data_IF_658404459356
#
_entry.id   IF_658404459356
#
_cell.length_a   1.000
_cell.length_b   1.000
_cell.length_c   1.000
_cell.angle_alpha   90.00
_cell.angle_beta   90.00
_cell.angle_gamma   90.00
#
_symmetry.space_group_name_H-M   'P 1'
#
loop_
_entity.id
_entity.type
_entity.pdbx_description
1 polymer ?
#
# COMPACT_ATOMS: atom_id res chain seq x y z
N UNK A 1 8.35 5.51 -24.41
CA UNK A 1 8.26 4.21 -23.73
C UNK A 1 6.93 3.48 -24.75
N UNK A 2 7.52 2.67 -25.32
CA UNK A 2 6.49 1.55 -25.55
C UNK A 2 6.34 0.33 -25.08
N UNK A 3 5.45 0.09 -24.48
CA UNK A 3 5.00 -1.56 -23.55
C UNK A 3 4.92 -2.53 -24.62
N UNK A 4 5.77 -3.34 -24.89
CA UNK A 4 5.57 -4.30 -25.98
C UNK A 4 5.93 -5.79 -25.19
N UNK A 5 5.15 -6.27 -25.19
CA UNK A 5 5.16 -7.61 -24.48
C UNK A 5 5.85 -9.14 -25.47
N UNK A 6 6.12 -8.41 -26.65
CA UNK A 6 7.02 -9.38 -27.64
C UNK A 6 8.70 -9.27 -26.98
N UNK A 7 8.80 -8.21 -26.31
CA UNK A 7 10.02 -7.92 -26.17
C UNK A 7 10.34 -8.26 -25.10
N UNK A 8 11.11 -9.17 -24.54
CA UNK A 8 11.43 -10.10 -22.81
C UNK A 8 12.00 -8.61 -22.47
N UNK A 9 11.55 -7.59 -21.98
CA UNK A 9 11.95 -6.22 -21.39
C UNK A 9 10.81 -6.37 -20.09
N UNK A 10 11.56 -5.85 -19.15
CA UNK A 10 10.71 -5.97 -17.82
C UNK A 10 10.42 -6.82 -16.96
N UNK A 11 10.93 -7.82 -17.16
CA UNK A 11 10.77 -9.50 -16.33
C UNK A 11 10.23 -9.55 -15.02
N UNK A 12 10.77 -8.65 -14.53
CA UNK A 12 10.73 -7.95 -13.15
C UNK A 12 9.31 -8.45 -12.16
N UNK A 13 9.00 -8.88 -11.08
CA UNK A 13 7.59 -9.72 -10.43
C UNK A 13 6.99 -7.84 -9.95
N UNK A 14 6.37 -7.38 -9.78
CA UNK A 14 5.71 -6.25 -9.35
C UNK A 14 5.42 -6.75 -7.56
N UNK A 15 5.65 -6.68 -6.60
CA UNK A 15 5.34 -6.93 -5.25
C UNK A 15 6.20 -5.74 -4.59
N UNK A 16 5.40 -5.91 -2.57
CA UNK A 16 6.22 -4.44 -2.50
C UNK A 16 5.91 -3.19 -2.69
N UNK A 17 4.85 -2.71 -3.59
CA UNK A 17 4.73 -1.57 -4.48
C UNK A 17 5.76 -1.04 -5.12
N UNK A 18 6.84 -1.77 -5.69
CA UNK A 18 8.20 -1.21 -5.96
C UNK A 18 7.90 -1.01 -7.46
N UNK A 19 6.60 -1.11 -8.37
CA UNK A 19 6.48 -0.66 -9.63
C UNK A 19 7.51 0.78 -9.98
N UNK A 20 7.21 1.60 -9.60
CA UNK A 20 7.64 2.80 -9.88
C UNK A 20 9.06 3.29 -9.22
N UNK A 21 9.70 2.55 -8.31
CA UNK A 21 11.10 2.65 -7.88
C UNK A 21 11.77 1.77 -9.21
N UNK A 22 11.23 0.76 -9.13
CA UNK A 22 12.09 -0.16 -10.48
C UNK A 22 11.88 0.39 -11.76
N UNK A 23 10.60 0.79 -12.07
CA UNK A 23 10.60 1.58 -13.46
C UNK A 23 11.18 2.79 -13.67
N UNK A 24 11.16 3.61 -12.52
CA UNK A 24 11.93 5.02 -12.75
C UNK A 24 13.63 4.76 -12.60
N UNK A 25 13.86 3.43 -12.27
CA UNK A 25 15.15 3.70 -12.15
C UNK A 25 15.74 3.12 -13.35
N UNK A 26 15.23 2.17 -14.63
CA UNK A 26 15.34 1.77 -15.61
C UNK A 26 15.00 2.45 -16.79
N UNK A 27 14.12 3.67 -16.40
CA UNK A 27 14.21 5.19 -16.86
C UNK A 27 15.09 5.84 -16.81
N UNK A 28 15.28 5.79 -15.65
CA UNK A 28 16.64 6.96 -15.79
C UNK A 28 17.67 6.44 -16.49
N UNK A 29 18.02 5.41 -16.21
CA UNK A 29 19.37 5.08 -16.56
C UNK A 29 19.24 4.90 -18.23
N UNK A 30 18.09 4.24 -18.66
CA UNK A 30 18.19 4.31 -20.20
C UNK A 30 18.06 6.25 -20.96
N UNK A 31 17.61 7.08 -20.10
CA UNK A 31 17.99 8.63 -20.67
C UNK A 31 19.25 8.73 -19.85
N UNK A 32 19.87 8.36 -19.46
CA UNK A 32 21.09 8.93 -18.86
C UNK A 32 22.27 7.89 -19.82
N UNK A 33 21.75 6.87 -20.69
CA UNK A 33 22.31 6.09 -21.96
C UNK A 33 22.30 7.12 -23.19
N UNK A 34 20.89 7.46 -23.21
CA UNK A 34 20.92 8.44 -24.39
C UNK A 34 21.58 9.59 -24.66
N UNK A 35 21.28 10.11 -22.99
CA UNK A 35 22.24 11.48 -23.44
C UNK A 35 23.70 11.29 -23.45
N UNK A 36 24.28 10.47 -22.72
CA UNK A 36 25.78 9.66 -23.55
C UNK A 36 25.83 9.17 -24.53
N UNK A 37 25.41 8.46 -25.18
CA UNK A 37 25.22 8.36 -26.77
C UNK A 37 24.57 9.93 -27.54
N UNK A 38 24.57 11.26 -27.42
CA UNK A 38 24.08 11.94 -27.91
C UNK A 38 22.93 12.35 -28.47
N UNK A 39 21.82 11.18 -27.68
CA UNK A 39 20.42 11.71 -28.27
C UNK A 39 20.20 11.12 -29.73
N UNK A 40 20.67 10.57 -30.44
CA UNK A 40 20.76 9.70 -31.97
C UNK A 40 18.91 9.30 -32.04
N UNK A 41 18.11 10.08 -33.04
CA UNK A 41 17.04 9.94 -33.94
C UNK A 41 17.10 8.58 -34.31
N UNK A 42 16.47 7.74 -33.67
CA UNK A 42 16.12 6.28 -34.49
C UNK A 42 17.07 5.06 -34.02
N UNK A 43 17.78 5.34 -32.74
CA UNK A 43 18.81 4.11 -32.00
C UNK A 43 17.69 4.57 -30.68
N UNK A 44 18.03 3.22 -30.44
CA UNK A 44 17.02 2.56 -28.87
C UNK A 44 18.39 2.77 -27.95
N UNK A 45 17.94 2.80 -26.65
CA UNK A 45 18.75 3.28 -25.50
C UNK A 45 18.05 2.33 -24.43
N UNK A 46 18.73 1.61 -23.73
CA UNK A 46 18.42 0.82 -22.97
C UNK A 46 18.70 1.25 -21.46
N UNK A 47 17.64 1.15 -20.68
CA UNK A 47 18.68 1.13 -18.77
C UNK A 47 17.93 -0.18 -18.34
N UNK A 48 18.58 -0.51 -17.53
CA UNK A 48 18.16 -1.63 -16.18
C UNK A 48 18.55 -0.93 -15.21
N UNK A 49 17.47 -1.26 -14.02
CA UNK A 49 17.91 -1.10 -12.75
C UNK A 49 18.01 -2.25 -11.56
N UNK A 50 18.96 -2.44 -11.31
CA UNK A 50 18.89 -3.69 -10.07
C UNK A 50 18.98 -3.32 -8.35
N UNK A 51 18.14 -3.97 -7.67
CA UNK A 51 18.82 -3.72 -6.19
C UNK A 51 19.33 -4.80 -5.72
N UNK A 52 20.62 -4.32 -5.59
CA UNK A 52 22.21 -5.58 -5.46
C UNK A 52 22.63 -5.92 -3.76
N UNK A 53 21.89 -4.86 -3.18
CA UNK A 53 22.33 -4.58 -1.35
C UNK A 53 21.28 -5.67 -0.80
N UNK A 54 20.01 -6.05 -1.21
CA UNK A 54 19.12 -6.86 -0.37
C UNK A 54 19.99 -8.83 -0.96
N UNK A 55 19.28 -9.65 0.15
CA UNK A 55 19.48 -10.18 0.48
C UNK A 55 18.19 -11.90 0.98
N UNK A 56 17.76 -12.30 0.03
CA UNK A 56 16.75 -13.65 0.45
C UNK A 56 16.96 -13.87 1.62
N UNK A 57 15.90 -13.62 2.10
CA UNK A 57 15.52 -14.63 3.90
C UNK A 57 15.62 -15.96 3.95
N UNK A 58 16.69 -16.35 4.56
CA UNK A 58 17.40 -17.51 4.83
C UNK A 58 18.16 -17.81 3.76
N UNK A 59 19.15 -16.95 3.75
CA UNK A 59 20.25 -17.20 2.57
C UNK A 59 21.49 -17.79 3.40
N UNK A 60 22.05 -18.82 3.73
CA UNK A 60 23.05 -19.50 4.53
C UNK A 60 24.49 -18.09 5.01
N UNK A 61 24.59 -18.57 6.03
CA UNK A 61 25.16 -17.67 6.53
C UNK A 61 25.05 -16.30 6.19
N UNK A 62 24.01 -15.58 6.43
CA UNK A 62 23.45 -13.84 6.70
C UNK A 62 22.67 -14.33 7.90
N UNK A 63 23.05 -13.29 9.00
CA UNK A 63 21.94 -13.38 10.07
C UNK A 63 21.46 -12.28 10.40
N UNK A 64 21.02 -11.54 9.78
CA UNK A 64 20.28 -10.02 9.81
C UNK A 64 20.18 -9.91 8.14
N UNK A 65 19.63 -10.03 7.11
CA UNK A 65 19.58 -10.13 5.69
C UNK A 65 18.48 -8.73 5.92
N UNK A 66 19.08 -8.51 4.78
CA UNK A 66 18.14 -6.93 4.45
C UNK A 66 17.54 -7.30 3.15
N UNK A 67 16.32 -7.72 3.57
CA UNK A 67 14.93 -8.38 2.52
C UNK A 67 14.68 -7.21 1.70
N UNK A 68 14.48 -6.38 2.00
CA UNK A 68 13.86 -4.76 1.25
C UNK A 68 15.18 -3.47 0.85
N UNK A 69 14.51 -2.73 -0.14
CA UNK A 69 15.33 -1.71 -0.83
C UNK A 69 14.73 -0.38 0.11
N UNK A 70 13.73 -0.47 0.28
CA UNK A 70 12.99 0.59 1.45
C UNK A 70 12.04 0.23 2.75
N UNK A 71 12.11 1.36 2.55
CA UNK A 71 11.10 1.40 3.95
C UNK A 71 10.36 2.24 4.52
N UNK A 72 8.66 2.70 4.37
CA UNK A 72 8.48 3.54 4.75
C UNK A 72 7.36 3.45 6.11
N UNK A 73 7.03 4.71 6.98
CA UNK A 73 6.81 4.83 7.93
C UNK A 73 5.49 5.41 7.64
N UNK A 74 3.97 5.65 8.48
CA UNK A 74 2.74 5.81 8.71
C UNK A 74 2.07 5.98 10.10
N UNK A 75 1.47 7.07 9.98
CA UNK A 75 0.33 6.71 11.16
C UNK A 75 -0.61 7.31 10.81
N UNK A 76 -1.95 6.31 11.49
CA UNK A 76 -3.06 7.38 11.09
C UNK A 76 -4.05 7.02 11.97
N UNK A 77 -5.25 8.55 11.96
CA UNK A 77 -5.95 8.68 13.31
C UNK A 77 -7.31 8.48 12.60
N UNK A 78 -7.93 7.69 12.86
CA UNK A 78 -9.30 7.16 13.33
C UNK A 78 -10.15 8.50 13.95
N UNK A 79 -11.25 9.44 13.64
CA UNK A 79 -12.26 9.59 14.56
C UNK A 79 -13.87 9.02 14.00
N UNK A 80 -14.31 8.49 15.52
CA UNK A 80 -15.78 7.92 15.39
C UNK A 80 -16.74 9.11 16.18
N UNK A 81 -17.73 8.83 15.98
CA UNK A 81 -18.83 9.74 16.26
C UNK A 81 -19.15 8.93 18.33
N UNK A 82 -19.14 9.43 18.79
CA UNK A 82 -19.06 8.72 20.36
C UNK A 82 -20.70 8.35 20.67
N UNK A 83 -21.36 8.44 20.00
CA UNK A 83 -22.50 8.49 20.52
C UNK A 83 -23.24 7.66 19.65
N UNK A 84 -23.40 7.82 17.53
CA UNK A 84 -23.54 6.94 16.94
C UNK A 84 -22.76 6.11 16.71
N UNK A 85 -21.14 5.46 16.89
CA UNK A 85 -20.35 4.56 16.47
C UNK A 85 -20.28 4.94 14.81
N UNK A 86 -20.88 5.99 14.15
CA UNK A 86 -20.31 5.97 12.92
C UNK A 86 -18.75 6.63 12.77
N UNK A 87 -18.09 6.23 11.27
CA UNK A 87 -16.98 7.36 11.07
C UNK A 87 -16.88 8.70 10.65
N UNK A 88 -16.18 9.11 11.40
CA UNK A 88 -16.14 11.30 11.17
C UNK A 88 -15.32 11.49 9.85
N UNK A 89 -14.47 10.62 10.68
CA UNK A 89 -12.93 11.23 9.46
C UNK A 89 -11.66 10.25 9.69
N UNK A 90 -10.84 10.19 8.86
CA UNK A 90 -9.41 9.58 8.79
C UNK A 90 -8.40 10.62 8.35
N UNK A 91 -7.19 10.47 9.56
CA UNK A 91 -5.79 11.54 8.75
C UNK A 91 -4.98 10.44 9.15
N UNK A 92 -4.56 10.21 7.66
CA UNK A 92 -3.79 9.08 7.13
C UNK A 92 -2.02 10.21 6.71
N UNK A 93 -1.05 10.29 7.62
CA UNK A 93 0.38 10.86 7.63
C UNK A 93 1.21 9.53 7.18
N UNK A 94 1.67 9.52 5.44
CA UNK A 94 2.81 8.28 5.11
C UNK A 94 3.71 8.75 4.69
N UNK A 95 5.01 8.66 4.63
CA UNK A 95 6.41 8.76 4.36
C UNK A 95 6.07 7.86 3.04
N UNK A 96 6.69 8.92 1.87
CA UNK A 96 6.14 8.42 0.13
C UNK A 96 7.88 8.39 0.09
N UNK A 97 8.46 8.47 0.68
CA UNK A 97 9.62 9.11 0.16
C UNK A 97 9.64 10.45 -0.50
N UNK A 98 10.09 10.56 -1.94
CA UNK A 98 9.94 11.81 -2.67
C UNK A 98 8.32 11.57 -3.46
N UNK A 99 7.59 12.36 -3.19
CA UNK A 99 6.20 12.50 -3.97
C UNK A 99 6.90 13.10 -5.16
N UNK A 100 7.15 11.78 -6.44
CA UNK A 100 6.84 11.81 -7.97
C UNK A 100 5.76 12.42 -8.46
N UNK A 101 4.61 12.47 -8.13
CA UNK A 101 3.20 12.93 -8.03
C UNK A 101 2.12 12.93 -7.08
N UNK A 102 2.43 13.67 -6.58
CA UNK A 102 1.44 14.09 -4.56
C UNK A 102 0.08 13.52 -5.03
N UNK A 103 -0.57 14.30 -6.39
CA UNK A 103 -2.25 13.88 -5.88
C UNK A 103 -2.13 12.44 -6.30
N UNK A 104 -1.24 11.46 -7.13
CA UNK A 104 -1.63 9.77 -7.41
C UNK A 104 -0.84 9.53 -5.91
N UNK A 105 -0.08 9.58 -5.07
CA UNK A 105 0.50 9.46 -4.14
C UNK A 105 -0.89 9.66 -2.90
N UNK A 106 -1.69 10.59 -2.97
CA UNK A 106 -2.91 10.97 -2.11
C UNK A 106 -3.79 9.62 -2.59
N UNK A 107 -4.36 9.68 -4.02
CA UNK A 107 -4.88 8.82 -4.32
C UNK A 107 -4.99 7.08 -3.85
N UNK A 108 -3.70 7.07 -3.89
CA UNK A 108 -3.11 5.59 -3.55
C UNK A 108 -3.49 5.41 -2.29
N UNK A 109 -3.03 6.54 -1.13
CA UNK A 109 -3.17 6.12 0.40
C UNK A 109 -4.87 6.84 0.58
N UNK A 110 -5.82 7.26 -0.07
CA UNK A 110 -7.20 7.17 0.64
C UNK A 110 -7.66 5.70 -0.52
N UNK A 111 -6.98 5.33 -1.38
CA UNK A 111 -7.82 3.48 -1.90
C UNK A 111 -7.03 2.52 -0.53
N UNK A 112 -6.03 3.14 -0.35
CA UNK A 112 -5.66 1.80 0.77
C UNK A 112 -6.14 1.65 2.36
N UNK A 113 -6.50 3.42 2.24
CA UNK A 113 -7.22 3.71 3.87
C UNK A 113 -8.76 3.09 3.79
N UNK A 114 -9.78 3.32 2.52
CA UNK A 114 -11.10 2.45 2.41
C UNK A 114 -10.84 0.97 2.41
N UNK A 115 -9.65 0.49 1.49
CA UNK A 115 -9.74 -1.18 1.75
C UNK A 115 -9.55 -1.33 3.64
N UNK A 116 -8.31 -0.57 3.92
CA UNK A 116 -8.32 -0.83 5.27
C UNK A 116 -9.19 -0.58 6.40
N UNK A 117 -10.09 -0.02 6.04
CA UNK A 117 -12.01 0.37 6.93
C UNK A 117 -12.61 -0.72 6.40
N UNK A 118 -13.25 -1.27 5.18
CA UNK A 118 -13.30 -2.61 4.66
C UNK A 118 -12.93 -3.60 5.51
N UNK A 119 -11.68 -3.69 5.59
CA UNK A 119 -10.69 -5.11 6.34
C UNK A 119 -11.24 -4.70 7.80
N UNK A 120 -11.00 -3.64 8.77
CA UNK A 120 -11.52 -3.75 9.85
C UNK A 120 -12.60 -3.95 10.34
N UNK A 121 -13.71 -2.94 9.81
CA UNK A 121 -14.95 -3.35 10.25
C UNK A 121 -16.33 -4.07 9.56
N UNK A 122 -16.04 -4.44 8.02
CA UNK A 122 -17.03 -5.04 7.59
C UNK A 122 -16.42 -5.81 6.26
N UNK A 123 -15.63 -6.41 6.15
CA UNK A 123 -15.56 -7.47 5.25
C UNK A 123 -15.04 -8.75 5.73
N UNK A 124 -15.90 -9.82 5.48
CA UNK A 124 -15.65 -11.19 5.88
C UNK A 124 -15.46 -12.17 4.94
N UNK A 125 -14.90 -13.13 4.61
CA UNK A 125 -14.74 -14.06 3.83
C UNK A 125 -15.43 -15.51 4.57
N UNK A 126 -16.63 -15.64 4.43
CA UNK A 126 -16.74 -16.78 5.09
C UNK A 126 -16.80 -17.94 4.42
N UNK A 127 -16.75 -19.37 5.29
CA UNK A 127 -16.53 -20.04 4.72
C UNK A 127 -17.49 -21.31 5.32
N UNK A 128 -17.59 -22.74 4.42
CA UNK A 128 -18.15 -23.63 4.94
C UNK A 128 -17.22 -24.40 5.81
N UNK A 129 -17.22 -24.86 6.64
CA UNK A 129 -16.20 -25.08 7.70
C UNK A 129 -16.07 -26.47 7.78
N UNK A 130 -16.95 -28.07 6.85
CA UNK A 130 -16.51 -28.48 6.46
C UNK A 130 -15.85 -29.15 5.59
N UNK A 131 -16.34 -28.14 3.85
CA UNK A 131 -15.52 -28.32 2.80
C UNK A 131 -14.79 -27.12 2.08
N UNK A 132 -14.65 -25.91 2.94
CA UNK A 132 -13.89 -24.57 2.89
C UNK A 132 -14.41 -24.05 1.56
N UNK A 133 -15.36 -24.40 0.79
CA UNK A 133 -16.09 -23.77 0.24
C UNK A 133 -16.51 -22.03 0.41
N UNK A 134 -16.48 -21.14 -0.41
CA UNK A 134 -17.38 -19.61 -0.25
C UNK A 134 -18.70 -19.74 -0.06
N UNK A 135 -19.09 -19.52 1.15
CA UNK A 135 -21.07 -19.40 1.29
C UNK A 135 -21.61 -18.30 0.58
N UNK A 136 -20.88 -17.29 -0.18
CA UNK A 136 -21.23 -16.23 -0.80
C UNK A 136 -20.93 -16.60 -2.36
N UNK A 137 -21.82 -15.90 -3.29
CA UNK A 137 -21.69 -15.87 -4.49
C UNK A 137 -21.25 -14.29 -5.06
N UNK A 138 -21.15 -13.57 -4.65
CA UNK A 138 -21.20 -12.30 -4.85
C UNK A 138 -20.12 -11.57 -4.12
N UNK A 139 -19.37 -10.31 -4.92
CA UNK A 139 -18.69 -9.49 -4.09
C UNK A 139 -19.48 -8.60 -3.23
N UNK A 140 -20.55 -8.04 -3.13
CA UNK A 140 -21.28 -7.15 -2.53
C UNK A 140 -21.73 -8.01 -1.12
N UNK A 141 -21.61 -9.46 -1.26
CA UNK A 141 -21.44 -10.55 0.03
C UNK A 141 -20.70 -10.36 1.06
N UNK A 142 -19.51 -9.82 0.17
CA UNK A 142 -18.20 -9.40 1.27
C UNK A 142 -18.07 -8.49 2.17
N UNK A 143 -19.13 -7.85 2.11
CA UNK A 143 -18.73 -6.43 3.74
C UNK A 143 -18.32 -5.33 2.32
N UNK A 144 -17.46 -5.54 1.64
CA UNK A 144 -16.57 -3.88 0.81
C UNK A 144 -17.66 -2.71 1.13
N UNK A 145 -16.81 -1.68 1.39
CA UNK A 145 -17.43 -0.25 1.83
C UNK A 145 -17.53 0.19 0.45
N UNK A 146 -19.00 0.93 0.47
CA UNK A 146 -19.10 1.70 -0.71
C UNK A 146 -18.49 3.30 -0.43
N UNK A 147 -18.45 3.79 -1.31
CA UNK A 147 -17.84 5.09 -1.01
C UNK A 147 -18.65 5.84 -0.77
N UNK A 148 -19.98 5.91 -0.09
CA UNK A 148 -20.97 7.01 0.62
C UNK A 148 -20.83 6.31 2.09
N UNK A 149 -20.09 5.21 2.46
CA UNK A 149 -20.00 4.69 3.46
C UNK A 149 -19.03 5.10 4.06
N UNK A 150 -17.54 6.03 3.12
CA UNK A 150 -16.25 6.22 3.68
C UNK A 150 -16.62 7.55 4.18
N UNK A 151 -15.77 7.85 5.42
CA UNK A 151 -15.72 9.31 5.68
C UNK A 151 -14.93 9.88 5.17
N UNK A 152 -14.48 11.40 5.21
CA UNK A 152 -13.38 11.95 4.50
C UNK A 152 -12.01 12.08 4.98
N UNK A 153 -11.43 11.25 3.93
CA UNK A 153 -9.83 11.18 4.80
C UNK A 153 -8.82 11.96 4.34
N UNK A 154 -8.05 12.54 5.44
CA UNK A 154 -7.06 13.85 4.79
C UNK A 154 -5.76 12.94 4.79
N UNK A 155 -5.10 13.41 3.55
CA UNK A 155 -3.65 12.65 3.51
C UNK A 155 -2.57 13.79 3.83
N UNK A 156 -1.61 13.19 4.53
CA UNK A 156 -0.73 14.12 4.87
C UNK A 156 0.82 13.54 4.27
N UNK A 157 1.48 13.62 3.11
CA UNK A 157 2.27 13.18 2.50
C UNK A 157 3.86 13.82 3.28
N UNK A 158 4.76 12.89 3.86
CA UNK A 158 5.43 12.54 4.41
C UNK A 158 6.86 12.70 3.39
N UNK A 159 7.55 13.69 3.04
CA UNK A 159 8.93 13.23 2.24
C UNK A 159 10.46 13.57 2.87
N UNK A 160 10.78 11.95 3.03
CA UNK A 160 11.82 11.51 3.48
C UNK A 160 13.00 10.96 2.76
N UNK A 161 13.31 11.50 2.01
CA UNK A 161 14.06 10.62 0.80
C UNK A 161 14.57 9.00 0.82
N UNK A 162 14.57 8.48 0.14
CA UNK A 162 15.73 7.06 0.19
C UNK A 162 16.75 7.47 -0.35
N UNK A 163 18.19 7.44 0.51
CA UNK A 163 19.09 8.03 -0.42
C UNK A 163 19.52 6.58 -1.78
N UNK A 164 19.08 5.79 -1.70
CA UNK A 164 19.96 4.68 -2.70
C UNK A 164 18.48 4.17 -3.38
N UNK A 165 17.40 4.70 -3.33
CA UNK A 165 16.01 4.60 -4.44
C UNK A 165 16.56 5.80 -5.57
N UNK A 166 15.82 5.44 -6.60
CA UNK A 166 15.70 6.34 -8.18
C UNK A 166 14.94 7.69 -6.93
N UNK A 167 15.56 9.07 -7.09
CA UNK A 167 14.49 9.75 -6.95
C UNK A 167 14.00 10.08 -5.64
N UNK A 168 15.01 9.29 -4.71
CA UNK A 168 14.38 9.13 -3.49
C UNK A 168 13.22 8.74 -3.02
N UNK A 169 12.56 8.02 -4.06
CA UNK A 169 11.55 7.43 -4.04
C UNK A 169 11.06 6.54 -3.16
N UNK A 170 9.91 6.12 -2.49
CA UNK A 170 9.44 4.67 -1.79
C UNK A 170 8.32 3.81 -2.78
N UNK A 171 8.12 2.46 -2.10
CA UNK A 171 6.47 2.78 -2.89
C UNK A 171 5.59 2.85 -1.41
N UNK A 172 3.90 3.33 -2.42
CA UNK A 172 2.87 3.99 -1.96
C UNK A 172 1.58 2.74 -1.67
N UNK A 173 2.03 1.61 -2.89
CA UNK A 173 0.63 1.35 -3.11
C UNK A 173 -0.10 0.73 -1.83
N UNK A 174 0.89 0.03 -1.15
CA UNK A 174 0.37 -1.02 0.34
C UNK A 174 0.97 -0.07 1.57
N UNK A 175 1.48 0.56 1.83
CA UNK A 175 2.13 1.64 3.05
C UNK A 175 0.25 1.95 3.93
N UNK A 176 -0.44 2.16 2.56
CA UNK A 176 -1.95 3.42 3.33
C UNK A 176 -2.69 2.04 4.15
N UNK A 177 -3.06 0.96 3.75
CA UNK A 177 -3.68 -0.35 4.61
C UNK A 177 -3.13 -0.34 5.92
N UNK A 178 -1.77 -0.63 6.00
CA UNK A 178 -1.17 -1.26 7.18
C UNK A 178 -1.29 -0.32 8.50
N UNK A 179 -1.55 0.58 8.83
CA UNK A 179 -2.11 0.90 10.52
C UNK A 179 -3.28 1.17 10.39
N UNK A 180 -4.55 1.10 9.10
CA UNK A 180 -6.00 1.25 9.52
C UNK A 180 -6.45 0.35 10.14
N UNK A 181 -6.44 -1.17 10.29
CA UNK A 181 -7.12 -1.64 11.56
C UNK A 181 -6.53 -1.45 13.07
N UNK A 182 -5.36 -1.10 12.90
CA UNK A 182 -4.58 -1.04 14.60
C UNK A 182 -5.46 0.71 14.52
N UNK A 183 -5.85 1.63 13.96
CA UNK A 183 -6.08 3.01 14.12
C UNK A 183 -7.69 2.74 14.46
N UNK A 184 -8.42 1.66 13.87
CA UNK A 184 -9.80 1.64 13.72
C UNK A 184 -10.13 1.02 15.36
N UNK A 185 -9.51 -0.24 15.71
CA UNK A 185 -8.96 -0.49 16.77
C UNK A 185 -9.15 0.48 18.18
N UNK A 186 -7.83 1.20 18.10
CA UNK A 186 -7.82 2.44 19.34
C UNK A 186 -8.99 2.82 18.95
N UNK A 187 -9.90 3.95 18.13
CA UNK A 187 -10.36 4.43 17.99
C UNK A 187 -11.90 3.95 18.79
N UNK A 188 -12.15 2.66 18.50
CA UNK A 188 -13.52 1.71 18.96
C UNK A 188 -13.04 1.49 20.68
N UNK A 189 -11.96 1.35 20.99
CA UNK A 189 -11.06 1.33 22.37
C UNK A 189 -11.54 2.76 23.03
N UNK A 190 -11.21 4.09 22.12
CA UNK A 190 -11.44 4.65 23.27
C UNK A 190 -13.07 5.01 23.28
N UNK A 191 -13.68 4.67 22.30
CA UNK A 191 -15.16 5.38 22.63
C UNK A 191 -15.79 4.20 23.63
N UNK A 192 -15.65 2.85 23.65
CA UNK A 192 -16.64 1.77 24.76
C UNK A 192 -15.43 1.11 25.71
N UNK A 193 -14.17 1.14 25.47
CA UNK A 193 -13.12 0.58 26.54
C UNK A 193 -12.75 -0.77 25.93
N UNK A 194 -13.08 -1.52 25.20
CA UNK A 194 -13.15 -2.95 24.65
C UNK A 194 -12.14 -2.70 23.76
N UNK A 195 -10.76 -3.48 23.85
CA UNK A 195 -10.13 -4.26 22.82
C UNK A 195 -10.71 -5.21 22.49
N UNK A 196 -10.35 -5.34 20.72
CA UNK A 196 -10.85 -5.80 19.73
C UNK A 196 -9.62 -6.78 19.14
N UNK A 197 -9.59 -8.26 19.36
CA UNK A 197 -8.75 -8.74 18.77
C UNK A 197 -8.84 -10.05 17.61
N UNK A 198 -10.09 -9.59 16.58
CA UNK A 198 -10.29 -10.04 15.71
C UNK A 198 -11.41 -9.60 15.18
N UNK A 199 -11.48 -9.78 13.50
CA UNK A 199 -11.75 -8.73 12.47
C UNK A 199 -13.02 -9.38 11.84
N UNK A 200 -13.85 -8.70 11.35
CA UNK A 200 -13.79 -7.40 11.03
C UNK A 200 -14.49 -7.49 12.91
N UNK A 201 -13.97 -6.10 13.14
CA UNK A 201 -14.06 -5.02 14.54
C UNK A 201 -15.38 -5.07 14.57
N UNK A 202 -16.72 -5.86 14.95
CA UNK A 202 -18.08 -5.31 14.97
C UNK A 202 -18.17 -4.80 16.37
N UNK A 203 -18.79 -3.82 16.17
CA UNK A 203 -19.23 -3.45 17.78
C UNK A 203 -20.19 -4.40 18.58
N UNK A 204 -19.46 -4.74 19.94
CA UNK A 204 -20.37 -5.51 20.94
C UNK A 204 -22.05 -5.12 20.50
N UNK A 205 -22.98 -6.51 20.19
CA UNK A 205 -24.28 -6.35 19.72
C UNK A 205 -24.69 -6.21 21.17
N UNK A 206 -25.63 -5.58 22.00
CA UNK A 206 -26.08 -5.25 23.53
C UNK A 206 -26.99 -6.53 24.23
N UNK A 207 -26.88 -7.20 22.70
CA UNK A 207 -28.09 -8.54 22.92
C UNK A 207 -26.94 -9.53 22.61
N UNK A 208 -25.63 -10.33 23.27
CA UNK A 208 -24.58 -11.15 23.34
C UNK A 208 -24.86 -11.54 24.94
#
# INVERSE_FOLDING_TARGET
>A
MIVDTTRELGLGQTTGSRGTVMGAGAVRNACEAARAGGCQVGVDYEGEYRVDWTVKLGTPGVDHPVIHSTFGYAAQVVVIDKTTGNLVRVLAAHDVGRAVNPMLCEGQVEGAVHMGLGYALTEDFPSDPETGFPTFSTLRQLGILRPKDVPPIDVVLVESPQPNSPYGIKGVGEIGLVPTAGAVAAALHAMDGEWRATLPMRASSADD
#
